data_IF_329987667929
#
_entry.id   IF_329987667929
#
_cell.length_a   1.000
_cell.length_b   1.000
_cell.length_c   1.000
_cell.angle_alpha   90.00
_cell.angle_beta   90.00
_cell.angle_gamma   90.00
#
_symmetry.space_group_name_H-M   'P 1'
#
loop_
_entity.id
_entity.type
_entity.pdbx_description
1 polymer ?
#
# COMPACT_ATOMS: atom_id res chain seq x y z
N UNK A 1 20.63 17.38 3.29
CA UNK A 1 20.67 15.99 3.08
C UNK A 1 21.43 15.13 2.39
N UNK A 2 22.15 13.78 2.31
CA UNK A 2 22.88 13.37 1.34
C UNK A 2 21.78 11.85 1.39
N UNK A 3 21.92 11.29 0.10
CA UNK A 3 20.59 10.33 -0.32
C UNK A 3 21.30 8.77 0.96
N UNK A 4 22.69 8.94 1.48
CA UNK A 4 23.13 8.19 2.54
C UNK A 4 22.22 8.32 3.64
N UNK A 5 22.27 9.49 4.42
CA UNK A 5 21.29 10.04 5.44
C UNK A 5 19.88 10.09 5.19
N UNK A 6 19.11 10.07 4.07
CA UNK A 6 17.52 10.23 3.48
C UNK A 6 17.65 8.25 3.47
N UNK A 7 18.12 7.66 2.94
CA UNK A 7 17.86 6.56 3.20
C UNK A 7 18.34 5.67 5.24
N UNK A 8 19.13 6.08 5.71
CA UNK A 8 19.10 6.16 7.15
C UNK A 8 17.70 6.33 7.81
N UNK A 9 17.02 7.86 7.37
CA UNK A 9 15.70 8.10 7.84
C UNK A 9 14.85 7.23 7.59
N UNK A 10 14.80 6.86 6.08
CA UNK A 10 13.63 5.82 6.12
C UNK A 10 13.61 4.35 6.56
N UNK A 11 15.22 3.58 6.57
CA UNK A 11 15.47 2.11 7.72
C UNK A 11 15.01 2.69 9.00
N UNK A 12 14.59 3.73 9.63
CA UNK A 12 14.09 4.10 11.10
C UNK A 12 12.77 4.33 10.63
N UNK A 13 12.44 4.89 9.83
CA UNK A 13 10.87 5.50 9.69
C UNK A 13 9.87 4.61 9.12
N UNK A 14 10.49 3.62 8.09
CA UNK A 14 9.68 2.12 7.74
C UNK A 14 9.91 0.87 8.14
N UNK A 15 9.80 1.25 9.60
CA UNK A 15 10.06 -0.07 10.16
C UNK A 15 9.20 -1.58 9.58
N UNK A 16 9.25 -2.49 9.55
CA UNK A 16 8.72 -3.98 9.87
C UNK A 16 7.36 -3.75 10.54
N UNK A 17 7.32 -3.20 11.54
CA UNK A 17 6.18 -2.88 12.90
C UNK A 17 5.04 -1.75 11.81
N UNK A 18 5.76 -0.62 11.54
CA UNK A 18 5.00 0.42 10.23
C UNK A 18 4.44 -0.29 9.55
N UNK A 19 5.14 -1.13 8.91
CA UNK A 19 4.50 -2.17 7.56
C UNK A 19 3.24 -2.85 8.07
N UNK A 20 3.21 -3.62 9.41
CA UNK A 20 2.52 -4.42 9.47
C UNK A 20 1.03 -3.31 9.69
N UNK A 21 1.43 -2.06 10.87
CA UNK A 21 0.25 -1.00 11.12
C UNK A 21 -0.59 -0.89 9.56
N UNK A 22 0.43 -0.54 8.75
CA UNK A 22 0.28 0.14 7.43
C UNK A 22 -0.58 -0.97 6.79
N UNK A 23 -0.50 -2.02 6.66
CA UNK A 23 -0.88 -3.47 6.26
C UNK A 23 -2.56 -3.29 7.12
N UNK A 24 -2.34 -3.75 7.96
CA UNK A 24 -4.01 -3.44 8.81
C UNK A 24 -4.84 -2.05 8.27
N UNK A 25 -4.20 -1.27 8.52
CA UNK A 25 -4.88 0.14 7.73
C UNK A 25 -5.39 0.06 6.17
N UNK A 26 -4.74 -0.77 5.26
CA UNK A 26 -5.36 -0.74 4.05
C UNK A 26 -6.10 -1.94 3.76
N UNK A 27 -6.21 -3.01 4.13
CA UNK A 27 -7.12 -3.90 4.63
C UNK A 27 -7.93 -3.59 4.85
N UNK A 28 -7.95 -2.83 5.89
CA UNK A 28 -9.57 -2.41 6.36
C UNK A 28 -10.39 -1.16 6.18
N UNK A 29 -9.43 -0.57 4.74
CA UNK A 29 -9.85 0.34 3.90
C UNK A 29 -10.67 -0.15 2.27
N UNK A 30 -9.71 -1.05 2.30
CA UNK A 30 -10.15 -2.27 1.21
C UNK A 30 -11.57 -2.97 1.51
N UNK A 31 -11.76 -3.85 2.73
CA UNK A 31 -12.86 -4.25 3.21
C UNK A 31 -13.81 -3.30 3.02
N UNK A 32 -13.72 -2.16 4.05
CA UNK A 32 -14.78 -1.00 4.15
C UNK A 32 -15.45 -0.60 2.20
N UNK A 33 -14.83 -0.27 1.57
CA UNK A 33 -14.97 -0.30 0.09
C UNK A 33 -15.44 -1.29 -0.66
N UNK A 34 -15.30 -2.55 -0.19
CA UNK A 34 -16.35 -3.98 -1.07
C UNK A 34 -17.35 -4.10 0.19
N UNK A 35 -17.28 -3.09 0.95
CA UNK A 35 -18.94 -3.50 2.03
C UNK A 35 -19.86 -2.27 1.15
N UNK A 36 -19.12 -1.23 0.95
CA UNK A 36 -19.49 -0.08 0.43
C UNK A 36 -20.64 -0.39 -1.04
N UNK A 37 -19.36 -1.08 -1.92
CA UNK A 37 -19.90 -1.44 -3.31
C UNK A 37 -21.16 -2.23 -3.39
N UNK A 38 -21.41 -2.81 -2.11
CA UNK A 38 -22.06 -3.98 -1.75
C UNK A 38 -23.41 -3.39 -1.63
N UNK A 39 -23.21 -2.35 -1.06
CA UNK A 39 -24.46 -1.50 -0.69
C UNK A 39 -24.77 -0.73 -1.10
N UNK A 40 -24.24 0.25 -2.26
CA UNK A 40 -24.47 0.50 -3.54
C UNK A 40 -25.26 -0.31 -4.31
N UNK A 41 -25.12 -1.58 -4.26
CA UNK A 41 -25.94 -2.42 -5.11
C UNK A 41 -26.82 -3.05 -4.84
N UNK A 42 -27.15 -2.35 -3.21
CA UNK A 42 -28.20 -3.00 -2.59
C UNK A 42 -28.25 -4.75 -2.19
N UNK A 43 -26.88 -5.04 -2.13
CA UNK A 43 -26.92 -6.53 -1.58
C UNK A 43 -25.80 -6.38 -0.62
N UNK A 44 -25.36 -5.73 0.18
CA UNK A 44 -24.67 -6.29 1.42
C UNK A 44 -24.87 -7.56 2.09
N UNK A 45 -26.39 -7.65 2.57
CA UNK A 45 -26.76 -8.94 2.83
C UNK A 45 -25.84 -10.19 2.44
N UNK A 46 -25.27 -9.85 1.43
CA UNK A 46 -25.12 -11.77 0.84
C UNK A 46 -23.45 -12.10 1.44
N UNK A 47 -22.87 -10.96 2.31
CA UNK A 47 -21.25 -10.84 3.08
C UNK A 47 -21.97 -12.03 4.30
N UNK A 48 -23.02 -11.63 4.71
CA UNK A 48 -24.15 -12.42 6.30
C UNK A 48 -24.41 -13.76 5.92
N UNK A 49 -25.07 -14.42 4.37
CA UNK A 49 -25.50 -15.36 4.08
C UNK A 49 -24.02 -16.36 4.63
N UNK A 50 -24.85 -17.71 5.36
CA UNK A 50 -23.91 -18.80 5.81
C UNK A 50 -22.91 -19.32 4.94
N UNK A 51 -23.99 -19.86 3.72
CA UNK A 51 -22.88 -20.38 2.34
C UNK A 51 -21.69 -19.22 2.13
N UNK A 52 -22.45 -18.17 2.09
CA UNK A 52 -20.98 -17.36 1.42
C UNK A 52 -20.24 -17.18 2.26
N UNK A 53 -20.36 -17.12 3.89
CA UNK A 53 -19.11 -17.00 4.57
C UNK A 53 -18.23 -18.35 4.93
N UNK A 54 -19.08 -19.95 4.81
CA UNK A 54 -18.48 -20.56 4.78
C UNK A 54 -17.53 -20.89 3.01
N UNK A 55 -17.72 -20.20 2.00
CA UNK A 55 -17.11 -20.30 1.12
C UNK A 55 -16.06 -19.46 1.01
N UNK A 56 -16.06 -18.26 1.55
CA UNK A 56 -15.37 -17.01 1.63
C UNK A 56 -14.19 -17.42 2.49
N UNK A 57 -14.53 -18.45 3.73
CA UNK A 57 -13.26 -19.47 4.74
C UNK A 57 -13.14 -20.73 4.10
N UNK A 58 -13.47 -21.46 2.91
CA UNK A 58 -12.55 -21.76 2.33
C UNK A 58 -11.87 -21.74 1.49
N UNK A 59 -12.24 -20.33 0.78
CA UNK A 59 -11.42 -19.92 0.16
C UNK A 59 -9.94 -18.95 0.36
N UNK A 60 -10.26 -18.85 1.96
CA UNK A 60 -9.21 -18.09 2.63
C UNK A 60 -8.17 -19.21 3.01
N UNK A 61 -8.38 -20.80 3.03
CA UNK A 61 -7.96 -21.85 4.11
C UNK A 61 -6.77 -22.39 2.35
N UNK A 62 -7.99 -22.54 1.29
CA UNK A 62 -7.41 -23.07 -0.01
C UNK A 62 -6.65 -22.40 -0.79
N UNK A 63 -6.54 -20.42 -1.03
CA UNK A 63 -6.26 -19.92 -2.01
C UNK A 63 -5.21 -18.91 -0.92
N UNK A 64 -4.13 -18.91 -1.74
CA UNK A 64 -3.49 -17.28 -1.47
C UNK A 64 -4.14 -16.07 -2.10
N UNK A 65 -4.68 -15.42 -1.01
CA UNK A 65 -5.81 -14.46 -1.32
C UNK A 65 -5.46 -13.28 -2.12
N UNK A 66 -6.20 -12.63 -3.08
CA UNK A 66 -6.17 -11.57 -4.07
C UNK A 66 -5.11 -10.45 -3.46
N UNK A 67 -5.36 -10.62 -1.87
CA UNK A 67 -4.51 -9.64 -0.94
C UNK A 67 -3.04 -9.87 -0.90
N UNK A 68 -2.83 -11.56 -1.47
CA UNK A 68 -1.25 -11.55 -1.20
C UNK A 68 -0.33 -11.24 -2.18
N UNK A 69 -1.13 -10.54 -3.55
CA UNK A 69 -0.57 -9.84 -4.36
C UNK A 69 -0.50 -8.11 -3.92
N UNK A 70 -1.25 -7.67 -3.43
CA UNK A 70 -1.20 -5.93 -2.66
C UNK A 70 -0.59 -6.32 -1.47
N UNK A 71 -0.34 -7.36 -0.56
CA UNK A 71 0.86 -7.64 0.51
C UNK A 71 1.96 -7.37 -0.03
N UNK A 72 2.49 -8.19 -1.20
CA UNK A 72 3.25 -8.78 -1.68
C UNK A 72 4.15 -7.31 -2.31
N UNK A 73 2.98 -5.98 -2.81
CA UNK A 73 3.73 -5.38 -3.38
C UNK A 73 3.80 -3.91 -2.37
N UNK A 74 2.67 -4.28 -1.14
CA UNK A 74 3.59 -3.64 -0.02
C UNK A 74 4.81 -3.42 0.12
N UNK A 75 5.22 -5.27 0.78
CA UNK A 75 6.59 -5.82 0.86
C UNK A 75 7.46 -5.45 -0.05
N UNK A 76 7.78 -5.45 -1.54
CA UNK A 76 8.28 -4.48 -2.20
C UNK A 76 8.49 -3.07 -2.07
N UNK A 77 7.88 -2.26 -2.07
CA UNK A 77 7.69 -1.16 -2.16
C UNK A 77 8.45 -0.44 -0.84
N UNK A 78 7.87 -1.01 0.22
CA UNK A 78 8.36 -0.90 1.63
C UNK A 78 10.37 -1.16 1.51
N UNK A 79 10.45 -2.50 1.56
CA UNK A 79 12.28 -2.95 1.10
C UNK A 79 12.85 -1.90 0.21
N UNK A 80 12.36 -1.54 -1.16
CA UNK A 80 12.96 -0.57 -2.33
C UNK A 80 12.86 0.50 -1.86
N UNK A 81 12.19 1.48 -0.61
CA UNK A 81 12.57 2.38 -0.53
C UNK A 81 13.33 2.37 0.98
N UNK A 82 13.41 1.44 1.72
CA UNK A 82 14.29 1.58 2.99
C UNK A 82 15.94 0.97 1.86
N UNK A 83 15.65 0.30 0.91
CA UNK A 83 17.30 -0.69 0.81
C UNK A 83 17.64 -0.32 -0.30
N UNK A 84 16.91 0.01 -1.02
CA UNK A 84 17.21 0.83 -2.91
C UNK A 84 16.52 -0.50 -3.65
N UNK A 85 17.06 0.15 -5.02
CA UNK A 85 15.93 -0.77 -6.03
C UNK A 85 17.64 -1.03 -6.32
N UNK A 86 17.32 -2.42 -7.12
CA UNK A 86 18.60 -2.98 -7.58
C UNK A 86 17.62 -2.86 -9.47
N UNK A 87 18.83 -3.85 -10.34
CA UNK A 87 18.00 -3.49 -11.92
C UNK A 87 16.66 -4.35 -12.17
N UNK A 88 16.62 -5.69 -11.64
CA UNK A 88 15.26 -6.17 -11.39
C UNK A 88 14.14 -5.31 -10.51
N UNK A 89 14.33 -4.91 -9.39
CA UNK A 89 13.38 -4.07 -8.84
C UNK A 89 12.48 -3.17 -9.37
N UNK A 90 13.49 -1.99 -10.59
CA UNK A 90 13.73 -0.63 -11.40
C UNK A 90 12.50 -1.81 -12.63
N UNK A 91 12.61 -2.73 -12.96
CA UNK A 91 11.46 -3.38 -13.85
C UNK A 91 10.12 -3.89 -13.27
N UNK A 92 10.37 -4.44 -12.29
CA UNK A 92 9.52 -4.38 -10.97
C UNK A 92 8.33 -3.45 -10.52
N UNK A 93 8.85 -2.62 -10.39
CA UNK A 93 8.31 -1.15 -9.62
C UNK A 93 7.32 -0.63 -10.11
N UNK A 94 7.11 -0.57 -11.71
CA UNK A 94 5.69 -0.17 -12.44
C UNK A 94 4.45 -1.14 -12.42
N UNK A 95 4.44 -2.30 -12.11
CA UNK A 95 3.73 -3.29 -11.77
C UNK A 95 3.08 -3.48 -10.06
N UNK A 96 4.42 -3.47 -9.62
CA UNK A 96 3.91 -3.62 -7.74
C UNK A 96 2.54 -1.83 -7.46
N UNK A 97 3.12 -1.03 -7.68
CA UNK A 97 2.97 0.40 -8.00
C UNK A 97 1.68 0.02 -8.00
N UNK A 98 1.36 0.32 -9.46
CA UNK A 98 -0.05 -0.17 -10.27
C UNK A 98 -0.85 -1.09 -10.19
N UNK A 99 -0.61 -2.36 -9.50
CA UNK A 99 -1.37 -2.75 -8.25
C UNK A 99 -1.77 -2.44 -7.07
N UNK A 100 -0.45 -1.51 -6.60
CA UNK A 100 -1.38 -0.54 -5.02
C UNK A 100 -2.67 0.52 -5.98
N UNK A 101 -1.89 1.27 -7.28
CA UNK A 101 -2.57 2.28 -7.00
C UNK A 101 -4.25 1.89 -7.72
N UNK A 102 -4.24 0.86 -8.62
CA UNK A 102 -5.82 0.11 -8.73
C UNK A 102 -6.13 -0.47 -7.81
N UNK A 103 -5.52 -1.15 -7.06
CA UNK A 103 -6.58 -1.46 -5.58
C UNK A 103 -7.18 -0.34 -4.64
N UNK A 104 -6.24 0.34 -4.55
CA UNK A 104 -6.85 1.28 -3.71
C UNK A 104 -7.41 2.75 -4.06
N UNK A 105 -7.11 2.90 -5.28
CA UNK A 105 -7.41 4.24 -5.70
C UNK A 105 -8.29 4.15 -7.14
N UNK A 106 -8.71 3.31 -7.70
CA UNK A 106 -9.13 3.13 -9.07
C UNK A 106 -10.52 2.77 -8.87
N UNK A 107 -11.43 3.83 -9.08
CA UNK A 107 -13.42 3.13 -8.77
C UNK A 107 -13.60 2.47 -10.43
N UNK A 108 -14.56 2.08 -9.79
CA UNK A 108 -15.24 1.08 -10.63
C UNK A 108 -16.12 2.29 -11.92
N UNK A 109 -16.20 3.49 -11.67
CA UNK A 109 -17.02 3.93 -12.82
C UNK A 109 -15.08 4.79 -13.31
N UNK A 110 -14.50 5.04 -13.17
CA UNK A 110 -13.38 5.76 -13.44
C UNK A 110 -11.91 4.58 -13.73
N UNK A 111 -11.86 4.27 -15.04
CA UNK A 111 -10.32 3.24 -15.38
C UNK A 111 -8.88 4.47 -14.67
N UNK A 112 -8.99 5.11 -14.39
CA UNK A 112 -7.79 5.66 -13.77
C UNK A 112 -7.50 6.20 -12.09
N UNK A 113 -6.85 5.61 -11.88
CA UNK A 113 -6.69 6.13 -9.99
C UNK A 113 -6.54 7.56 -9.60
N UNK A 114 -7.60 7.68 -8.62
CA UNK A 114 -7.61 9.11 -8.09
C UNK A 114 -6.95 8.73 -6.76
N UNK A 115 -5.90 9.25 -6.11
CA UNK A 115 -4.90 9.53 -5.55
C UNK A 115 -5.38 10.55 -4.70
N UNK A 116 -5.59 10.65 -3.71
CA UNK A 116 -5.87 11.86 -2.51
C UNK A 116 -4.17 12.56 -2.12
N UNK A 117 -4.36 13.95 -2.08
CA UNK A 117 -2.55 14.29 -1.70
C UNK A 117 -2.50 13.65 -0.57
N UNK A 118 -3.01 13.64 0.67
CA UNK A 118 -3.22 13.09 2.17
C UNK A 118 -2.41 11.92 1.96
N UNK A 119 -2.78 10.95 0.87
CA UNK A 119 -1.92 9.53 0.81
C UNK A 119 -1.08 9.79 1.06
N UNK A 120 -0.21 10.90 0.69
CA UNK A 120 1.13 11.02 -0.11
C UNK A 120 2.19 11.03 1.27
N UNK A 121 1.67 11.44 1.97
CA UNK A 121 1.87 11.85 3.67
C UNK A 121 2.17 10.39 4.51
N UNK A 122 0.92 9.04 3.80
CA UNK A 122 1.10 7.16 4.72
C UNK A 122 2.42 7.31 4.44
N UNK A 123 2.96 6.06 5.11
CA UNK A 123 3.89 5.60 5.23
C UNK A 123 4.03 4.64 3.70
N UNK A 124 2.86 3.82 3.58
CA UNK A 124 2.73 3.59 1.92
C UNK A 124 3.21 4.66 1.00
N UNK A 125 2.19 5.07 1.04
CA UNK A 125 2.80 6.43 0.24
C UNK A 125 3.61 7.13 0.34
N UNK A 126 4.89 7.09 1.17
CA UNK A 126 5.81 7.60 0.98
C UNK A 126 6.74 7.07 0.37
N UNK A 127 7.01 5.28 0.80
CA UNK A 127 7.07 4.40 0.38
C UNK A 127 7.09 4.41 -1.55
N UNK A 128 5.93 4.38 -1.65
CA UNK A 128 5.58 4.70 -3.16
C UNK A 128 5.84 5.61 -3.75
N UNK A 129 6.06 6.66 -3.47
CA UNK A 129 6.46 7.87 -3.79
C UNK A 129 8.87 8.02 -4.30
N UNK A 130 8.95 7.30 -3.48
CA UNK A 130 10.17 7.26 -2.88
C UNK A 130 10.55 6.30 -4.26
N UNK A 131 10.29 4.97 -4.17
CA UNK A 131 10.09 3.84 -5.52
C UNK A 131 9.70 4.52 -6.89
N UNK A 132 8.99 5.27 -7.07
CA UNK A 132 8.04 6.31 -8.23
C UNK A 132 9.47 6.90 -8.63
N UNK A 133 10.03 7.91 -7.87
CA UNK A 133 10.28 9.11 -8.37
C UNK A 133 12.01 9.30 -7.86
N UNK A 134 12.21 8.12 -7.08
CA UNK A 134 13.77 7.92 -6.71
C UNK A 134 13.42 9.00 -5.41
N UNK A 135 14.49 8.65 -4.10
CA UNK A 135 14.56 9.22 -3.11
C UNK A 135 15.47 10.61 -3.39
N UNK A 136 16.09 11.14 -4.13
CA UNK A 136 16.60 12.55 -4.43
C UNK A 136 15.04 13.62 -4.32
N UNK A 137 14.13 12.77 -5.22
CA UNK A 137 12.81 13.36 -5.24
C UNK A 137 12.05 13.70 -3.73
N UNK A 138 12.29 13.15 -3.03
CA UNK A 138 11.28 12.99 -1.38
C UNK A 138 12.26 13.83 -0.58
N UNK A 139 13.43 14.47 -1.03
CA UNK A 139 13.84 14.87 0.17
C UNK A 139 12.93 15.74 1.13
N UNK A 140 11.81 16.40 0.67
CA UNK A 140 11.39 17.39 1.24
C UNK A 140 10.51 16.61 2.66
N UNK A 141 10.11 15.45 1.92
CA UNK A 141 8.90 14.67 2.60
C UNK A 141 9.84 13.90 4.28
N UNK A 142 11.13 12.99 3.26
CA UNK A 142 11.96 13.21 4.58
C UNK A 142 12.15 13.81 5.43
N UNK A 143 12.64 15.20 5.04
CA UNK A 143 13.27 15.85 6.21
C UNK A 143 12.19 15.85 7.13
N UNK A 144 10.81 16.03 6.82
CA UNK A 144 9.84 16.17 7.06
C UNK A 144 9.73 15.12 8.75
N UNK A 145 10.03 13.53 8.00
CA UNK A 145 10.15 12.51 8.73
C UNK A 145 11.11 12.35 9.66
N UNK A 146 12.10 13.12 9.50
CA UNK A 146 13.35 13.39 10.45
C UNK A 146 13.29 14.39 11.16
N UNK A 147 12.57 15.32 11.55
CA UNK A 147 12.06 16.23 12.07
C UNK A 147 11.42 15.73 13.27
N UNK A 148 9.88 15.18 12.98
CA UNK A 148 8.83 14.22 14.01
C UNK A 148 9.46 13.05 14.50
N UNK A 149 10.97 12.46 14.10
CA UNK A 149 11.64 11.75 14.95
C UNK A 149 12.43 12.24 16.06
N UNK A 150 13.19 13.62 16.22
CA UNK A 150 13.27 14.02 16.86
C UNK A 150 12.47 14.66 17.82
N UNK A 151 11.62 15.24 17.62
CA UNK A 151 10.60 15.97 18.50
C UNK A 151 9.97 14.88 19.53
#
# INVERSE_FOLDING_TARGET
MTEAQMYEVLRSALTDEVMKQERLRVFAAVERRAHDLLAALGVEFVLDEPDVVERLALYKEFHHVPGDHLWQAMQFVFRVARDGADESDRTLAPEYLGTIYRTLFTSVLVKTPQIPEQWWETPLGIACRVVESGIAACADVIETLKQLAES
#
